data_IF_734235568935
#
_entry.id   IF_734235568935
#
_cell.length_a   1.000
_cell.length_b   1.000
_cell.length_c   1.000
_cell.angle_alpha   90.00
_cell.angle_beta   90.00
_cell.angle_gamma   90.00
#
_symmetry.space_group_name_H-M   'P 1'
#
loop_
_entity.id
_entity.type
_entity.pdbx_description
1 polymer ?
#
# COMPACT_ATOMS: atom_id res chain seq x y z
N UNK A 1 1.26 -20.33 9.64
CA UNK A 1 0.71 -19.62 10.52
C UNK A 1 -0.02 -18.60 9.38
N UNK A 2 -1.35 -17.74 9.71
CA UNK A 2 -1.73 -16.79 8.66
C UNK A 2 -0.83 -15.55 9.49
N UNK A 3 -0.81 -15.05 8.42
CA UNK A 3 0.17 -13.47 8.85
C UNK A 3 -0.89 -12.44 8.23
N UNK A 4 -1.00 -11.31 8.80
CA UNK A 4 -1.76 -10.11 8.16
C UNK A 4 -0.87 -9.04 8.29
N UNK A 5 -1.37 -8.00 7.59
CA UNK A 5 -0.94 -6.73 7.56
C UNK A 5 -1.01 -6.21 9.28
N UNK A 6 -1.90 -6.13 10.28
CA UNK A 6 -1.84 -5.86 11.42
C UNK A 6 -0.80 -6.57 12.18
N UNK A 7 0.11 -7.91 11.97
CA UNK A 7 0.86 -8.02 12.36
C UNK A 7 2.36 -7.49 11.78
N UNK A 8 2.00 -7.22 10.38
CA UNK A 8 3.14 -6.30 9.52
C UNK A 8 3.87 -5.20 10.55
N UNK A 9 2.56 -4.64 10.53
CA UNK A 9 2.44 -3.07 11.33
C UNK A 9 2.91 -2.78 12.33
N UNK A 10 2.47 -3.91 13.28
CA UNK A 10 3.13 -3.95 14.76
C UNK A 10 4.53 -4.26 14.71
N UNK A 11 4.58 -5.23 13.73
CA UNK A 11 6.58 -5.53 13.93
C UNK A 11 7.76 -4.58 13.32
N UNK A 12 6.71 -3.77 12.41
CA UNK A 12 7.50 -2.82 12.09
C UNK A 12 7.53 -1.22 13.02
N UNK A 13 6.75 -1.04 13.61
CA UNK A 13 6.45 -0.27 14.54
C UNK A 13 6.19 1.26 14.35
N UNK A 14 5.53 1.34 13.14
CA UNK A 14 5.12 2.68 12.36
C UNK A 14 4.83 3.77 13.25
N UNK A 15 5.69 4.84 12.94
CA UNK A 15 4.81 6.17 13.61
C UNK A 15 4.09 7.05 13.07
N UNK A 16 2.44 6.04 12.50
CA UNK A 16 1.90 7.03 11.75
C UNK A 16 0.32 6.44 12.34
N UNK A 17 -1.05 7.38 12.40
CA UNK A 17 -2.08 6.65 12.63
C UNK A 17 -2.27 6.05 11.65
N UNK A 18 -2.87 4.74 11.78
CA UNK A 18 -2.75 3.47 11.37
C UNK A 18 -4.70 2.95 11.32
N UNK A 19 -5.26 2.46 10.21
CA UNK A 19 -6.59 2.58 9.77
C UNK A 19 -6.63 0.84 9.25
N UNK A 20 -7.76 0.00 9.56
CA UNK A 20 -7.68 -1.23 9.33
C UNK A 20 -8.91 -1.28 8.51
N UNK A 21 -9.61 -1.70 7.57
CA UNK A 21 -10.83 -2.06 6.37
C UNK A 21 -10.65 -3.47 6.40
N UNK A 22 -11.96 -3.86 7.11
CA UNK A 22 -12.69 -5.21 6.95
C UNK A 22 -12.85 -5.44 6.33
N UNK A 23 -12.38 -7.13 5.61
CA UNK A 23 -12.80 -7.91 4.65
C UNK A 23 -14.12 -7.84 3.64
N UNK A 24 -14.94 -7.46 4.16
CA UNK A 24 -16.48 -7.35 4.19
C UNK A 24 -16.53 -5.88 3.23
N UNK A 25 -16.04 -4.67 3.50
CA UNK A 25 -15.64 -3.05 2.93
C UNK A 25 -14.60 -2.73 1.99
N UNK A 26 -13.61 -4.22 1.64
CA UNK A 26 -12.65 -4.25 0.64
C UNK A 26 -12.95 -4.21 -0.91
N UNK A 27 -13.07 -3.18 -1.40
CA UNK A 27 -12.69 -3.14 -2.99
C UNK A 27 -12.26 -2.80 -3.42
N UNK A 28 -12.17 -2.89 -5.14
CA UNK A 28 -10.14 -2.85 -6.07
C UNK A 28 -9.66 -1.48 -5.49
N UNK A 29 -10.71 -0.29 -4.76
CA UNK A 29 -9.71 0.77 -5.03
C UNK A 29 -9.62 1.00 -3.54
N UNK A 30 -9.70 0.13 -2.37
CA UNK A 30 -9.72 0.44 -1.08
C UNK A 30 -8.11 -0.41 -0.05
N UNK A 31 -7.95 -1.36 -0.99
CA UNK A 31 -6.78 -2.62 -0.24
C UNK A 31 -5.21 -1.77 0.65
N UNK A 32 -4.59 -0.67 0.04
CA UNK A 32 -3.37 -0.20 0.78
C UNK A 32 -4.28 1.45 0.02
N UNK A 33 -3.03 2.18 1.05
CA UNK A 33 -3.59 3.89 1.03
C UNK A 33 -3.14 4.28 2.13
N UNK A 34 -2.48 5.85 1.29
CA UNK A 34 -1.91 7.04 2.26
C UNK A 34 -2.62 7.71 2.34
N UNK A 35 -3.76 8.42 3.44
CA UNK A 35 -4.12 10.00 3.16
C UNK A 35 -3.21 10.74 4.31
N UNK A 36 -3.12 11.81 3.43
CA UNK A 36 -2.67 12.90 4.39
C UNK A 36 -3.13 14.08 5.02
N UNK A 37 -4.86 14.04 4.43
CA UNK A 37 -5.72 15.07 4.52
C UNK A 37 -7.05 13.97 4.20
N UNK A 38 -8.18 15.02 5.09
CA UNK A 38 -9.39 14.47 4.92
C UNK A 38 -10.34 14.71 3.38
N UNK A 39 -10.85 13.85 2.82
CA UNK A 39 -11.83 13.79 2.01
C UNK A 39 -12.34 15.02 1.62
N UNK A 40 -12.97 15.49 2.78
CA UNK A 40 -13.45 16.63 2.79
C UNK A 40 -12.33 18.12 2.41
N UNK A 41 -11.20 17.85 3.03
CA UNK A 41 -10.54 18.72 2.98
C UNK A 41 -9.78 19.08 1.40
N UNK A 42 -9.62 17.70 0.98
CA UNK A 42 -9.30 17.90 -0.37
C UNK A 42 -10.22 18.34 -1.67
N UNK A 43 -11.32 17.88 -1.30
CA UNK A 43 -12.66 18.72 -1.98
C UNK A 43 -12.94 20.05 -2.43
N UNK A 44 -12.04 20.52 -0.51
CA UNK A 44 -12.32 21.49 -0.76
C UNK A 44 -11.21 22.60 -1.44
N UNK A 45 -9.83 21.97 -1.27
CA UNK A 45 -8.26 22.21 -2.42
C UNK A 45 -9.20 22.13 -3.59
N UNK A 46 -9.47 21.19 -4.43
CA UNK A 46 -10.03 21.27 -5.10
C UNK A 46 -11.11 21.88 -5.63
N UNK A 47 -12.17 22.15 -5.22
CA UNK A 47 -13.33 22.76 -5.11
C UNK A 47 -12.83 24.68 -5.02
N UNK A 48 -11.17 24.84 -5.23
CA UNK A 48 -10.99 26.18 -4.49
C UNK A 48 -12.05 26.74 -3.67
N UNK A 49 -12.49 26.09 -2.82
CA UNK A 49 -13.01 26.90 -1.43
C UNK A 49 -12.35 26.11 -0.26
N UNK A 50 -11.24 25.85 0.16
CA UNK A 50 -10.32 25.15 1.26
C UNK A 50 -10.16 27.06 2.19
N UNK A 51 -10.42 27.22 3.53
CA UNK A 51 -10.58 27.36 4.41
C UNK A 51 -9.71 27.49 5.12
N UNK A 52 -8.24 27.90 5.40
CA UNK A 52 -7.17 27.82 6.35
C UNK A 52 -7.72 28.40 8.14
N UNK A 53 -8.91 28.66 8.47
CA UNK A 53 -8.92 28.66 9.55
C UNK A 53 -10.31 28.17 9.82
N UNK A 54 -10.98 26.78 8.93
CA UNK A 54 -11.48 25.63 8.83
C UNK A 54 -10.71 24.56 9.79
N UNK A 55 -11.12 23.94 11.36
CA UNK A 55 -10.89 23.04 11.49
C UNK A 55 -10.90 21.82 10.94
N UNK A 56 -10.55 21.07 9.46
CA UNK A 56 -10.86 19.83 8.64
C UNK A 56 -10.48 18.39 9.63
N UNK A 57 -11.78 17.60 9.47
CA UNK A 57 -11.58 16.65 10.16
C UNK A 57 -10.39 15.42 10.19
N UNK A 58 -9.84 15.48 10.89
CA UNK A 58 -8.57 14.81 10.37
C UNK A 58 -8.15 13.19 11.03
N UNK A 59 -9.64 12.58 11.34
CA UNK A 59 -9.84 11.48 11.84
C UNK A 59 -9.60 10.08 10.56
N UNK A 60 -9.50 10.52 9.47
CA UNK A 60 -9.48 10.16 8.59
C UNK A 60 -7.54 10.11 7.82
N UNK A 61 -7.26 10.87 8.43
CA UNK A 61 -5.71 10.99 8.13
C UNK A 61 -4.52 9.64 8.67
N UNK A 62 -3.98 8.84 8.14
CA UNK A 62 -2.74 8.03 8.28
C UNK A 62 -2.89 6.91 7.03
N UNK A 63 -2.91 5.86 7.36
CA UNK A 63 -1.86 4.56 6.71
C UNK A 63 -3.30 3.78 6.61
N UNK A 64 -3.98 2.96 5.79
CA UNK A 64 -4.48 2.49 5.68
C UNK A 64 -4.50 1.30 4.71
N UNK A 65 -4.86 -0.26 5.82
CA UNK A 65 -3.93 -1.51 5.16
C UNK A 65 -5.58 -2.46 5.39
N UNK A 66 -5.49 -3.64 4.88
CA UNK A 66 -6.80 -4.41 4.71
C UNK A 66 -6.59 -5.57 5.83
N UNK A 67 -7.65 -5.57 6.71
CA UNK A 67 -7.46 -6.64 7.69
C UNK A 67 -7.99 -7.84 7.20
N UNK A 68 -7.00 -8.37 6.88
CA UNK A 68 -6.93 -9.74 6.04
C UNK A 68 -5.41 -10.78 5.78
N UNK A 69 -5.36 -11.80 5.65
CA UNK A 69 -3.93 -12.64 5.55
C UNK A 69 -3.15 -12.25 4.44
N UNK A 70 -2.10 -12.47 4.31
CA UNK A 70 -1.25 -11.47 3.31
C UNK A 70 -1.40 -12.19 1.85
N UNK A 71 -1.76 -13.72 2.00
CA UNK A 71 -1.94 -14.62 0.75
C UNK A 71 -3.02 -14.29 0.24
N UNK A 72 -4.39 -13.93 1.07
CA UNK A 72 -5.31 -13.39 0.73
C UNK A 72 -5.15 -11.99 -0.06
N UNK A 73 -4.69 -11.37 0.00
CA UNK A 73 -4.51 -9.39 -0.50
C UNK A 73 -3.72 -10.21 -1.70
N UNK A 74 -2.63 -11.21 -1.51
CA UNK A 74 -1.81 -11.39 -3.11
C UNK A 74 -2.56 -12.15 -4.08
N UNK A 75 -3.74 -12.58 -3.42
CA UNK A 75 -4.42 -13.05 -4.39
C UNK A 75 -5.40 -12.02 -5.42
N UNK A 76 -6.12 -11.05 -4.05
CA UNK A 76 -6.60 -10.14 -4.47
C UNK A 76 -5.97 -8.86 -5.64
N UNK A 77 -4.80 -8.82 -4.99
CA UNK A 77 -3.76 -8.01 -6.03
C UNK A 77 -3.87 -8.54 -7.39
N UNK A 78 -3.74 -9.66 -7.38
CA UNK A 78 -3.06 -10.18 -8.61
C UNK A 78 -4.18 -10.68 -9.39
N UNK A 79 -5.43 -10.22 -8.92
CA UNK A 79 -6.42 -10.24 -9.87
C UNK A 79 -6.89 -8.41 -10.30
N UNK A 80 -6.49 -7.68 -9.68
CA UNK A 80 -6.69 -6.37 -9.92
C UNK A 80 -5.57 -5.55 -10.88
N UNK A 81 -4.32 -5.73 -10.25
CA UNK A 81 -3.13 -4.80 -11.38
C UNK A 81 -2.13 -6.12 -11.16
N UNK A 82 -1.90 -7.21 -11.63
CA UNK A 82 -0.64 -7.89 -11.81
C UNK A 82 0.74 -7.37 -11.69
N UNK A 83 0.30 -6.81 -12.81
CA UNK A 83 1.79 -5.91 -13.45
C UNK A 83 2.51 -5.36 -12.76
N UNK A 84 2.03 -4.14 -11.80
CA UNK A 84 2.49 -3.67 -10.33
C UNK A 84 3.03 -4.53 -9.79
N UNK A 85 2.93 -5.73 -9.59
CA UNK A 85 3.13 -7.23 -8.55
C UNK A 85 4.63 -7.11 -9.65
N UNK A 86 4.29 -8.09 -10.54
CA UNK A 86 5.82 -8.23 -11.40
C UNK A 86 6.84 -7.49 -11.54
N UNK A 87 6.47 -5.91 -11.77
CA UNK A 87 7.57 -4.74 -12.15
C UNK A 87 7.97 -4.95 -10.82
N UNK A 88 7.30 -4.77 -9.58
CA UNK A 88 8.39 -4.41 -7.99
C UNK A 88 8.89 -5.71 -7.62
N UNK A 89 8.38 -7.27 -7.59
CA UNK A 89 9.20 -7.92 -7.59
C UNK A 89 10.76 -8.13 -8.31
N UNK A 90 10.49 -8.20 -9.66
CA UNK A 90 11.41 -7.45 -10.60
C UNK A 90 12.38 -6.43 -9.99
N UNK A 91 12.75 -5.51 -9.20
CA UNK A 91 13.22 -4.78 -8.50
C UNK A 91 13.48 -5.25 -7.08
N UNK A 92 12.57 -5.85 -6.46
CA UNK A 92 12.63 -6.36 -5.07
C UNK A 92 14.12 -7.51 -5.05
N UNK A 93 13.79 -8.08 -6.09
CA UNK A 93 15.22 -9.11 -6.55
C UNK A 93 16.32 -8.90 -6.50
N UNK A 94 16.51 -7.97 -7.06
CA UNK A 94 17.81 -6.98 -7.03
C UNK A 94 18.56 -6.74 -5.43
N UNK A 95 17.55 -7.12 -4.01
CA UNK A 95 18.09 -5.95 -3.14
C UNK A 95 18.11 -7.60 -2.09
N UNK A 96 17.07 -8.13 -2.26
CA UNK A 96 17.05 -9.64 -1.35
C UNK A 96 16.88 -10.52 -2.49
N UNK A 97 16.80 -11.40 -1.89
CA UNK A 97 16.54 -13.08 -2.46
C UNK A 97 15.46 -13.21 -1.93
N UNK A 98 13.90 -13.86 -3.14
CA UNK A 98 13.24 -14.11 -2.88
C UNK A 98 12.61 -15.84 -3.20
N UNK A 99 12.35 -16.77 -1.75
CA UNK A 99 11.43 -17.92 -2.44
C UNK A 99 10.50 -17.61 -2.65
N UNK A 100 9.60 -18.56 -4.07
CA UNK A 100 8.51 -18.55 -4.23
C UNK A 100 7.28 -19.00 -3.40
N UNK A 101 7.62 -18.93 -1.90
CA UNK A 101 6.70 -19.14 -0.94
C UNK A 101 6.85 -17.66 0.23
N UNK A 102 7.39 -17.07 0.09
CA UNK A 102 7.70 -15.66 0.78
C UNK A 102 7.11 -14.71 -0.11
N UNK A 103 6.78 -14.89 -1.42
CA UNK A 103 6.69 -13.70 -2.53
C UNK A 103 5.16 -12.91 -1.85
N UNK A 104 4.28 -13.89 -0.99
CA UNK A 104 3.07 -12.81 -0.36
C UNK A 104 3.28 -11.96 0.58
N UNK A 105 4.10 -12.80 1.53
CA UNK A 105 4.71 -11.97 2.50
C UNK A 105 5.74 -10.64 2.05
N UNK A 106 6.51 -10.91 0.97
CA UNK A 106 7.24 -9.51 0.63
C UNK A 106 6.62 -8.90 0.13
N UNK A 107 5.59 -9.00 -0.97
CA UNK A 107 4.56 -7.98 -1.48
C UNK A 107 3.66 -7.43 -0.08
N UNK A 108 2.90 -7.80 0.50
CA UNK A 108 2.19 -7.18 1.74
C UNK A 108 3.89 -6.08 2.53
N UNK A 109 4.84 -6.84 2.99
CA UNK A 109 5.86 -5.98 3.94
C UNK A 109 5.86 -4.77 2.99
N UNK A 110 6.65 -4.75 1.44
CA UNK A 110 6.47 -3.80 0.50
C UNK A 110 5.85 -2.71 0.12
N UNK A 111 4.39 -3.09 0.42
CA UNK A 111 3.48 -2.22 0.09
C UNK A 111 3.08 -1.23 1.76
N UNK A 112 3.54 -2.52 2.84
CA UNK A 112 3.42 -1.60 4.16
C UNK A 112 4.76 -0.30 3.93
N UNK A 113 5.92 -0.91 3.85
CA UNK A 113 6.81 0.11 3.81
C UNK A 113 6.87 1.29 2.76
N UNK A 114 5.88 1.01 1.74
CA UNK A 114 5.81 1.87 0.41
C UNK A 114 4.51 2.75 0.90
N UNK A 115 3.56 2.74 1.31
CA UNK A 115 2.60 3.66 2.10
C UNK A 115 2.89 4.24 3.06
N UNK A 116 4.29 4.02 4.18
CA UNK A 116 4.47 4.10 5.50
C UNK A 116 5.92 5.32 5.07
N UNK A 117 6.63 5.40 3.70
CA UNK A 117 7.53 5.98 2.56
C UNK A 117 6.36 7.42 2.30
N UNK A 118 5.54 6.86 1.85
CA UNK A 118 4.56 7.97 1.49
C UNK A 118 4.63 9.36 2.84
N UNK A 119 4.42 8.73 3.89
CA UNK A 119 3.94 9.01 4.95
C UNK A 119 5.58 10.27 5.62
N UNK A 120 6.66 9.50 5.51
CA UNK A 120 7.61 10.03 6.03
C UNK A 120 8.09 11.04 4.91
N UNK A 121 7.55 10.92 3.89
CA UNK A 121 8.39 11.96 2.65
C UNK A 121 7.41 13.29 3.05
N UNK A 122 5.71 12.95 3.71
CA UNK A 122 5.37 14.44 3.65
C UNK A 122 5.54 14.75 4.97
N UNK A 123 6.18 13.94 6.02
CA UNK A 123 6.22 14.70 7.37
C UNK A 123 7.58 15.17 7.29
N UNK A 124 8.55 14.74 6.36
CA UNK A 124 9.82 15.80 6.53
C UNK A 124 9.76 16.39 5.26
N UNK A 125 8.85 16.88 4.30
CA UNK A 125 8.62 18.25 3.94
C UNK A 125 8.39 19.17 3.92
N UNK A 126 7.80 19.37 5.42
CA UNK A 126 7.43 20.40 6.88
C UNK A 126 6.04 21.23 5.82
N UNK A 127 5.93 20.80 5.11
CA UNK A 127 4.40 21.52 4.22
C UNK A 127 3.36 20.80 5.06
N UNK A 128 1.74 21.78 4.93
CA UNK A 128 0.75 21.56 4.84
C UNK A 128 0.19 19.84 3.70
N UNK A 129 -0.74 20.12 4.24
CA UNK A 129 -1.54 18.87 3.13
C UNK A 129 -1.69 19.57 2.07
N UNK A 130 -2.24 20.78 2.81
CA UNK A 130 -2.63 21.34 1.20
C UNK A 130 -1.13 22.25 0.04
N UNK A 131 -0.04 22.61 1.00
CA UNK A 131 1.05 22.55 0.02
C UNK A 131 1.64 21.46 -0.81
N UNK A 132 1.21 20.35 0.08
CA UNK A 132 2.22 19.39 -0.46
C UNK A 132 1.00 18.75 -1.48
N UNK A 133 0.47 18.64 -1.44
CA UNK A 133 -0.65 18.25 -2.80
C UNK A 133 -0.90 18.94 -3.74
N UNK A 134 -0.88 20.53 -3.54
CA UNK A 134 -0.87 21.53 -5.05
C UNK A 134 0.61 21.72 -5.39
N UNK A 135 1.26 20.88 -4.80
CA UNK A 135 3.06 20.52 -5.03
C UNK A 135 3.23 19.23 -6.45
N UNK A 136 2.23 18.50 -5.94
CA UNK A 136 2.22 17.12 -6.29
C UNK A 136 1.39 16.63 -7.64
N UNK A 137 -0.12 17.69 -7.88
CA UNK A 137 -1.06 17.27 -8.28
C UNK A 137 -0.84 17.69 -9.86
N UNK A 138 -0.22 18.62 -10.30
CA UNK A 138 0.31 19.03 -11.89
C UNK A 138 0.84 17.93 -12.09
N UNK A 139 1.75 16.99 -11.51
CA UNK A 139 2.49 15.84 -12.18
C UNK A 139 1.45 14.74 -12.30
N UNK A 140 0.59 14.94 -11.43
CA UNK A 140 -0.13 13.35 -10.84
C UNK A 140 -1.38 13.58 -12.11
N UNK A 141 -1.55 14.82 -12.31
CA UNK A 141 -3.03 15.24 -13.55
C UNK A 141 -2.27 14.84 -15.20
N UNK A 142 -1.04 14.63 -15.27
CA UNK A 142 -0.85 14.81 -16.73
C UNK A 142 -0.70 13.19 -17.02
N UNK A 143 -0.64 12.59 -16.12
CA UNK A 143 -0.67 10.75 -16.41
C UNK A 143 -2.32 10.61 -16.08
N UNK A 144 -3.32 10.85 -15.31
CA UNK A 144 -4.25 10.83 -15.71
C UNK A 144 -5.16 10.28 -17.02
N UNK A 145 -5.00 11.22 -18.13
CA UNK A 145 -5.39 10.36 -19.58
C UNK A 145 -5.12 9.62 -19.66
N UNK A 146 -4.03 8.61 -19.40
CA UNK A 146 -3.37 7.36 -19.83
C UNK A 146 -4.05 6.46 -18.72
N UNK A 147 -4.24 6.66 -17.61
CA UNK A 147 -4.53 5.69 -16.95
C UNK A 147 -6.10 5.14 -17.22
N UNK A 148 -6.99 6.75 -17.67
CA UNK A 148 -8.30 6.47 -18.11
C UNK A 148 -8.45 5.84 -19.22
N UNK A 149 -7.72 6.02 -20.01
CA UNK A 149 -7.67 5.07 -21.04
C UNK A 149 -7.43 3.67 -21.31
N UNK A 150 -6.19 3.38 -20.31
CA UNK A 150 -5.92 1.53 -19.73
C UNK A 150 -7.44 1.49 -18.68
N UNK A 151 -8.32 2.09 -18.08
CA UNK A 151 -9.22 1.49 -17.33
C UNK A 151 -10.45 1.72 -18.88
N UNK A 152 -10.37 2.11 -20.07
CA UNK A 152 -11.41 1.98 -20.52
C UNK A 152 -11.48 0.69 -21.31
N UNK A 153 -9.97 -0.14 -21.64
CA UNK A 153 -9.28 -1.14 -22.33
C UNK A 153 -9.69 -2.41 -21.57
N UNK A 154 -10.58 -3.17 -22.33
CA UNK A 154 -11.05 -4.72 -22.00
C UNK A 154 -9.68 -5.18 -21.45
N UNK A 155 -9.90 -6.09 -20.10
CA UNK A 155 -9.15 -6.88 -19.67
C UNK A 155 -7.47 -7.72 -20.68
N UNK A 156 -8.28 -8.34 -21.73
CA UNK A 156 -7.72 -9.19 -22.63
C UNK A 156 -7.15 -8.13 -23.68
N UNK A 157 -7.50 -7.09 -23.68
CA UNK A 157 -7.07 -6.27 -24.77
C UNK A 157 -5.05 -6.53 -25.19
N UNK A 158 -5.24 -6.92 -26.14
CA UNK A 158 -3.27 -7.26 -26.46
C UNK A 158 -2.26 -6.21 -25.97
N UNK A 159 -2.72 -5.02 -25.64
CA UNK A 159 -1.82 -3.87 -25.68
C UNK A 159 -1.81 -3.40 -24.04
N UNK A 160 -3.05 -3.88 -22.94
CA UNK A 160 -3.28 -3.08 -22.57
C UNK A 160 -1.89 -3.78 -21.25
N UNK A 161 -1.08 -4.71 -21.22
CA UNK A 161 -0.51 -4.94 -20.58
C UNK A 161 0.86 -3.79 -20.37
N UNK A 162 1.49 -4.28 -21.94
CA UNK A 162 2.43 -3.30 -22.39
C UNK A 162 2.12 -1.82 -21.58
N UNK A 163 0.90 -1.09 -21.78
CA UNK A 163 0.65 0.08 -21.67
C UNK A 163 0.50 0.61 -20.17
N UNK A 164 0.09 -0.57 -19.38
CA UNK A 164 -0.03 -0.80 -17.72
C UNK A 164 1.52 -0.40 -17.26
N UNK A 165 2.52 -1.28 -18.09
CA UNK A 165 3.72 -1.52 -17.53
C UNK A 165 4.48 -0.04 -18.01
N UNK A 166 4.30 0.31 -19.51
CA UNK A 166 4.55 1.73 -19.20
C UNK A 166 4.15 2.82 -18.43
N UNK A 167 2.40 3.10 -18.18
CA UNK A 167 2.30 3.91 -17.52
C UNK A 167 2.60 3.86 -15.89
N UNK A 168 3.19 2.34 -15.00
CA UNK A 168 3.40 2.24 -13.76
C UNK A 168 5.18 2.94 -13.47
N UNK A 169 6.14 2.46 -14.55
CA UNK A 169 7.28 3.32 -15.18
C UNK A 169 7.07 4.79 -14.56
N UNK A 170 5.83 5.26 -15.43
CA UNK A 170 6.29 6.79 -15.24
C UNK A 170 5.49 7.27 -13.89
N UNK A 171 4.64 6.16 -13.30
CA UNK A 171 4.29 6.46 -11.82
C UNK A 171 5.55 6.26 -11.09
N UNK A 172 6.10 5.61 -11.26
CA UNK A 172 7.18 5.31 -9.95
C UNK A 172 8.33 5.99 -10.16
N UNK A 173 8.37 7.07 -11.41
CA UNK A 173 9.38 8.56 -11.75
C UNK A 173 8.81 9.66 -10.75
N UNK A 174 7.49 9.71 -10.31
CA UNK A 174 6.55 10.70 -9.75
C UNK A 174 7.88 10.87 -8.62
N UNK A 175 7.41 12.37 -7.49
CA UNK A 175 8.34 12.46 -6.83
C UNK A 175 8.18 12.14 -5.73
N UNK A 176 6.78 11.95 -4.86
CA UNK A 176 6.27 11.24 -4.01
C UNK A 176 6.08 8.95 -3.72
N UNK A 177 6.46 8.82 -5.19
CA UNK A 177 5.74 7.23 -5.60
C UNK A 177 7.59 7.15 -5.83
N UNK A 178 8.47 7.53 -5.94
CA UNK A 178 9.58 7.53 -5.95
C UNK A 178 10.29 7.49 -4.65
N UNK A 179 10.21 8.61 -3.94
CA UNK A 179 10.67 8.96 -2.21
C UNK A 179 9.73 7.21 -1.73
N UNK A 180 8.76 7.04 -1.99
CA UNK A 180 8.23 5.93 -1.18
C UNK A 180 8.31 4.80 -1.61
N UNK A 181 8.91 4.47 -2.90
CA UNK A 181 9.47 3.12 -3.54
C UNK A 181 11.07 2.60 -3.30
N UNK A 182 12.12 3.90 -2.60
CA UNK A 182 13.01 4.58 -2.47
C UNK A 182 13.23 4.22 -0.88
N UNK A 183 12.26 4.11 0.24
CA UNK A 183 12.11 4.12 1.39
C UNK A 183 12.05 2.62 1.18
N UNK A 184 10.78 1.80 0.45
CA UNK A 184 10.89 0.59 0.86
C UNK A 184 11.76 -0.45 0.43
N UNK A 185 12.52 0.10 -1.07
CA UNK A 185 13.83 -0.84 -1.18
C UNK A 185 14.76 -0.76 0.30
N UNK A 186 14.76 0.61 0.52
CA UNK A 186 16.02 0.51 1.54
C UNK A 186 16.02 -0.10 2.83
N UNK A 187 14.45 -0.10 2.88
CA UNK A 187 14.45 -1.24 4.35
C UNK A 187 13.65 -2.64 4.30
N UNK A 188 13.31 -2.91 2.97
CA UNK A 188 12.72 -4.42 2.94
C UNK A 188 13.64 -5.35 3.35
N UNK A 189 15.03 -5.73 3.17
CA UNK A 189 15.47 -6.45 3.63
C UNK A 189 15.46 -6.17 5.00
N UNK A 190 15.97 -5.61 5.98
CA UNK A 190 16.03 -5.57 7.38
C UNK A 190 14.30 -6.10 8.19
N UNK A 191 13.42 -5.30 7.30
CA UNK A 191 11.52 -5.77 7.49
C UNK A 191 11.45 -7.14 7.55
N UNK A 192 12.11 -7.92 6.52
CA UNK A 192 11.44 -9.52 5.84
C UNK A 192 12.39 -10.37 7.05
N UNK A 193 13.38 -9.60 7.38
CA UNK A 193 14.45 -10.63 8.22
C UNK A 193 13.55 -10.86 9.76
N UNK A 194 13.41 -9.37 10.14
CA UNK A 194 12.69 -8.78 10.99
C UNK A 194 11.17 -10.10 11.60
N UNK A 195 10.27 -9.88 10.53
CA UNK A 195 9.40 -10.64 10.48
C UNK A 195 9.14 -12.00 10.22
N UNK A 196 10.15 -12.89 9.34
CA UNK A 196 10.30 -14.19 9.70
C UNK A 196 10.81 -14.61 10.54
N UNK A 197 11.96 -13.95 11.61
CA UNK A 197 11.93 -14.50 12.91
C UNK A 197 10.89 -14.43 13.58
N UNK A 198 10.28 -13.34 13.61
CA UNK A 198 8.78 -12.96 14.73
C UNK A 198 8.22 -14.50 14.55
N UNK A 199 7.62 -15.01 13.02
CA UNK A 199 7.26 -16.12 12.93
C UNK A 199 7.60 -17.50 13.13
N UNK A 200 9.00 -17.31 12.79
CA UNK A 200 9.69 -18.98 13.61
C UNK A 200 9.93 -19.14 15.04
N UNK A 201 9.93 -17.78 15.98
CA UNK A 201 9.97 -17.73 17.14
C UNK A 201 8.74 -17.99 17.74
N UNK A 202 7.33 -17.65 17.22
CA UNK A 202 5.90 -17.77 17.58
C UNK A 202 5.37 -19.03 17.27
N UNK A 203 5.63 -20.53 17.63
CA UNK A 203 5.09 -21.61 16.97
C UNK A 203 3.49 -21.45 17.10
N UNK A 204 2.91 -22.63 16.63
CA UNK A 204 1.28 -21.96 16.38
C UNK A 204 0.70 -22.92 17.07
N UNK A 205 -0.08 -22.08 17.77
CA UNK A 205 -1.17 -22.26 19.41
C UNK A 205 -1.89 -23.93 18.45
N UNK A 206 -1.54 -24.66 18.53
CA UNK A 206 -2.09 -26.62 18.57
C UNK A 206 -3.34 -25.95 18.66
N UNK A 207 -4.06 -26.32 17.86
CA UNK A 207 -5.42 -26.45 17.85
C UNK A 207 -6.03 -27.47 18.94
N UNK A 208 -7.00 -27.32 19.72
CA UNK A 208 -7.31 -27.39 21.45
C UNK A 208 -8.10 -28.49 19.81
N UNK A 209 -8.04 -29.68 20.63
CA UNK A 209 -8.84 -30.78 19.75
C UNK A 209 -10.51 -30.70 20.43
N UNK A 210 -11.23 -30.76 19.57
CA UNK A 210 -12.81 -30.37 19.76
C UNK A 210 -13.16 -31.31 21.50
N UNK A 211 -13.27 -30.57 22.54
CA UNK A 211 -14.04 -31.34 23.46
C UNK A 211 -15.20 -32.56 23.27
N UNK A 212 -14.86 -33.73 23.31
CA UNK A 212 -15.58 -34.36 22.92
C UNK A 212 -16.76 -34.66 23.94
N UNK A 213 -17.83 -34.10 23.95
CA UNK A 213 -19.27 -33.91 24.63
C UNK A 213 -19.66 -35.36 24.27
N UNK A 214 -19.12 -36.52 25.75
CA UNK A 214 -19.86 -37.20 25.59
C UNK A 214 -21.21 -37.18 26.96
N UNK A 215 -22.09 -37.36 26.48
CA UNK A 215 -23.48 -37.43 27.50
C UNK A 215 -24.68 -37.44 27.16
#
# INVERSE_FOLDING_TARGET
>A
MAIGFMDIVRLLNIDAPIHFTPREKLDKQNYVSTRIMSDEERDAIFDHTHDISKNYNCAEVGLYFPDIEVDEYYFLECQRNPVAIEVEMEELQKVIPIEKNDISLIWAIFCVLHEYGHWIHFKDSGMTAKEYCEERFPEHKKILPMEQRIAAMPDFHPNKWMLARELHKIYAELPDEKAANEYAIEHIADAVVLIQRAILDCPPKKAEPPTSNHS
#
